data_IF_862863965725
#
_entry.id   IF_862863965725
#
_cell.length_a   1.000
_cell.length_b   1.000
_cell.length_c   1.000
_cell.angle_alpha   90.00
_cell.angle_beta   90.00
_cell.angle_gamma   90.00
#
_symmetry.space_group_name_H-M   'P 1'
#
loop_
_entity.id
_entity.type
_entity.pdbx_description
1 polymer ?
#
# COMPACT_ATOMS: atom_id res chain seq x y z
N UNK A 1 30.15 36.68 15.19
CA UNK A 1 30.57 36.27 13.88
C UNK A 1 30.79 34.79 13.39
N UNK A 2 31.59 34.25 14.26
CA UNK A 2 32.53 33.57 13.74
C UNK A 2 31.25 32.03 13.88
N UNK A 3 30.42 32.15 14.89
CA UNK A 3 29.20 30.99 15.77
C UNK A 3 28.40 31.02 14.69
N UNK A 4 27.76 31.76 14.16
CA UNK A 4 26.60 31.76 13.00
C UNK A 4 27.40 31.30 11.56
N UNK A 5 28.45 31.40 10.95
CA UNK A 5 29.37 30.71 10.11
C UNK A 5 29.26 29.06 10.59
N UNK A 6 30.22 28.95 11.70
CA UNK A 6 29.93 27.41 12.04
C UNK A 6 29.07 26.78 11.74
N UNK A 7 27.73 27.65 12.88
CA UNK A 7 26.39 27.09 12.65
C UNK A 7 25.81 26.85 11.33
N UNK A 8 25.69 27.64 10.52
CA UNK A 8 25.58 27.60 8.80
C UNK A 8 26.51 26.69 8.04
N UNK A 9 27.84 26.34 8.35
CA UNK A 9 29.27 25.26 7.72
C UNK A 9 28.45 23.74 8.35
N UNK A 10 28.20 23.62 9.48
CA UNK A 10 27.39 22.84 10.10
C UNK A 10 26.34 21.98 9.52
N UNK A 11 25.20 22.69 9.22
CA UNK A 11 23.83 22.86 8.56
C UNK A 11 24.05 22.36 7.11
N UNK A 12 25.15 23.04 6.74
CA UNK A 12 25.52 22.83 5.00
C UNK A 12 26.69 21.61 5.00
N UNK A 13 27.05 20.89 6.13
CA UNK A 13 27.76 19.87 6.08
C UNK A 13 26.48 18.27 6.81
N UNK A 14 25.72 18.97 7.38
CA UNK A 14 24.79 18.03 7.38
C UNK A 14 23.40 17.88 6.12
N UNK A 15 23.52 18.82 5.75
CA UNK A 15 22.65 19.01 4.21
C UNK A 15 23.34 18.33 3.31
N UNK A 16 24.64 18.58 2.87
CA UNK A 16 25.48 17.99 2.11
C UNK A 16 26.45 16.68 2.36
N UNK A 17 26.25 16.07 3.65
CA UNK A 17 26.33 14.51 3.88
C UNK A 17 24.90 14.01 3.76
N UNK A 18 23.95 14.56 3.76
CA UNK A 18 22.41 13.74 3.35
C UNK A 18 21.90 13.56 2.30
N UNK A 19 22.80 14.68 0.94
CA UNK A 19 22.86 14.26 -0.82
C UNK A 19 24.21 13.74 -0.70
N UNK A 20 24.48 12.90 -0.05
CA UNK A 20 25.90 12.00 -0.41
C UNK A 20 26.19 11.09 0.62
N UNK A 21 24.98 10.74 0.78
CA UNK A 21 24.28 8.96 1.23
C UNK A 21 23.32 8.67 -0.31
N UNK A 22 22.91 9.34 -0.94
CA UNK A 22 22.57 8.62 -2.18
C UNK A 22 23.40 8.20 -3.49
N UNK A 23 24.53 7.29 -2.72
CA UNK A 23 25.20 6.40 -3.28
C UNK A 23 24.65 4.90 -2.46
N UNK A 24 24.24 3.89 -3.38
CA UNK A 24 23.71 3.21 -3.50
C UNK A 24 24.18 2.39 -1.94
N UNK A 25 22.78 2.31 -1.29
CA UNK A 25 22.75 1.43 -0.30
C UNK A 25 22.22 -0.48 -0.99
N UNK A 26 23.34 -0.89 -2.20
CA UNK A 26 23.89 -1.80 -2.25
C UNK A 26 24.26 -2.68 -1.78
N UNK A 27 23.61 -2.84 -0.65
CA UNK A 27 24.29 -3.93 0.44
C UNK A 27 23.55 -5.08 0.70
N UNK A 28 22.65 -5.70 -0.75
CA UNK A 28 22.15 -6.79 -0.46
C UNK A 28 22.14 -6.88 -2.27
N UNK A 29 22.70 -6.49 -3.15
CA UNK A 29 22.71 -6.65 -4.72
C UNK A 29 23.69 -7.76 -4.46
N UNK A 30 23.24 -9.21 -4.54
CA UNK A 30 23.30 -10.04 -4.91
C UNK A 30 23.35 -10.10 -6.50
N UNK A 31 24.28 -9.39 -7.66
CA UNK A 31 23.76 -9.61 -8.95
C UNK A 31 22.58 -9.92 -9.55
N UNK A 32 22.41 -8.76 -10.59
CA UNK A 32 20.98 -8.61 -11.21
C UNK A 32 21.40 -9.90 -12.04
N UNK A 33 20.74 -10.83 -11.72
CA UNK A 33 20.47 -12.47 -12.47
C UNK A 33 18.95 -12.71 -12.16
N UNK A 34 17.99 -12.74 -12.85
CA UNK A 34 17.01 -13.58 -12.77
C UNK A 34 16.77 -13.66 -12.01
N UNK A 35 17.26 -15.37 -11.92
CA UNK A 35 17.42 -16.58 -11.30
C UNK A 35 18.17 -16.51 -9.57
N UNK A 36 18.58 -15.41 -9.40
CA UNK A 36 18.95 -14.61 -7.51
C UNK A 36 17.62 -14.05 -7.41
N UNK A 37 17.51 -13.32 -8.36
CA UNK A 37 15.68 -12.78 -7.91
C UNK A 37 14.60 -13.43 -7.41
N UNK A 38 14.76 -14.88 -8.58
CA UNK A 38 13.53 -15.56 -7.86
C UNK A 38 13.82 -16.50 -7.07
N UNK A 39 15.47 -17.21 -6.58
CA UNK A 39 15.86 -17.92 -5.45
C UNK A 39 15.83 -17.18 -4.11
N UNK A 40 16.10 -15.87 -4.15
CA UNK A 40 15.62 -14.75 -2.90
C UNK A 40 14.18 -14.75 -2.61
N UNK A 41 13.33 -14.79 -3.74
CA UNK A 41 11.59 -14.71 -3.71
C UNK A 41 11.61 -16.23 -2.79
N UNK A 42 11.93 -17.25 -3.37
CA UNK A 42 11.67 -18.61 -2.85
C UNK A 42 11.91 -19.10 -1.53
N UNK A 43 12.81 -18.34 -1.23
CA UNK A 43 13.21 -18.33 0.23
C UNK A 43 12.85 -16.79 1.15
N UNK A 44 11.94 -15.78 0.68
CA UNK A 44 11.94 -14.90 1.59
C UNK A 44 10.66 -15.48 3.01
N UNK A 45 11.27 -15.31 3.91
CA UNK A 45 10.45 -15.49 5.16
C UNK A 45 9.13 -15.05 5.33
N UNK A 46 8.85 -13.57 4.70
CA UNK A 46 7.25 -13.08 4.85
C UNK A 46 6.47 -14.01 3.97
N UNK A 47 7.03 -14.15 2.57
CA UNK A 47 6.38 -14.48 1.67
C UNK A 47 6.14 -16.31 1.70
N UNK A 48 7.04 -16.82 2.12
CA UNK A 48 6.96 -18.08 2.35
C UNK A 48 5.77 -18.53 3.65
N UNK A 49 5.84 -17.88 4.53
CA UNK A 49 5.19 -17.94 6.10
C UNK A 49 3.56 -17.51 5.13
N UNK A 50 3.66 -16.34 4.44
CA UNK A 50 2.22 -16.35 3.74
C UNK A 50 1.52 -17.16 3.18
N UNK A 51 1.99 -17.64 2.15
CA UNK A 51 2.15 -19.06 1.11
C UNK A 51 1.41 -20.17 2.42
N UNK A 52 2.31 -20.65 3.46
CA UNK A 52 2.00 -21.31 4.48
C UNK A 52 0.65 -21.01 4.74
N UNK A 53 0.23 -19.82 5.68
CA UNK A 53 -0.92 -19.25 6.39
C UNK A 53 -1.90 -19.05 5.41
N UNK A 54 -2.13 -18.61 4.06
CA UNK A 54 -3.27 -18.78 2.63
C UNK A 54 -3.52 -20.35 2.53
N UNK A 55 -2.60 -21.41 2.29
CA UNK A 55 -2.95 -22.47 2.77
C UNK A 55 -3.71 -23.13 3.83
N UNK A 56 -3.62 -22.44 4.68
CA UNK A 56 -3.97 -23.09 6.49
C UNK A 56 -5.32 -22.00 6.27
N UNK A 57 -5.41 -21.02 6.11
CA UNK A 57 -6.69 -20.74 6.05
C UNK A 57 -7.84 -21.15 5.06
N UNK A 58 -7.28 -21.50 3.44
CA UNK A 58 -7.79 -22.20 2.72
C UNK A 58 -8.50 -23.43 3.10
N UNK A 59 -7.94 -24.29 3.59
CA UNK A 59 -7.97 -25.30 4.26
C UNK A 59 -9.24 -25.21 5.59
N UNK A 60 -9.05 -24.34 6.37
CA UNK A 60 -9.65 -23.93 7.77
C UNK A 60 -10.66 -22.92 6.61
N UNK A 61 -11.15 -22.90 5.95
CA UNK A 61 -12.37 -22.44 5.41
C UNK A 61 -13.62 -22.96 4.94
N UNK A 62 -13.10 -24.53 4.88
CA UNK A 62 -13.76 -25.52 4.49
C UNK A 62 -14.43 -26.10 5.76
N UNK A 63 -14.24 -25.76 7.01
CA UNK A 63 -14.42 -26.35 7.97
C UNK A 63 -15.87 -25.66 8.37
N UNK A 64 -16.21 -24.71 7.48
CA UNK A 64 -17.34 -23.61 7.80
C UNK A 64 -16.99 -22.50 8.68
N UNK A 65 -17.83 -21.81 9.22
CA UNK A 65 -17.28 -20.55 10.53
C UNK A 65 -17.34 -21.31 11.62
N UNK A 66 -16.39 -21.52 12.43
CA UNK A 66 -15.72 -21.98 13.79
C UNK A 66 -17.59 -21.86 14.14
N UNK A 67 -17.53 -22.68 15.33
CA UNK A 67 -18.73 -22.96 16.62
C UNK A 67 -18.66 -21.26 17.14
N UNK A 68 -19.01 -20.03 16.29
CA UNK A 68 -18.85 -18.59 17.17
C UNK A 68 -20.43 -19.05 18.36
N UNK A 69 -19.48 -18.14 19.67
CA UNK A 69 -20.12 -17.95 20.94
C UNK A 69 -21.51 -17.71 20.31
N UNK A 70 -22.68 -17.92 20.89
CA UNK A 70 -24.26 -17.28 20.45
C UNK A 70 -24.43 -16.00 20.01
N UNK A 71 -25.27 -15.90 19.09
CA UNK A 71 -25.88 -14.70 19.22
C UNK A 71 -26.06 -14.34 17.17
N UNK A 72 -25.50 -14.28 16.55
CA UNK A 72 -26.04 -13.82 15.18
C UNK A 72 -26.24 -14.76 14.23
N UNK A 73 -27.20 -14.95 13.80
CA UNK A 73 -27.58 -15.75 12.28
C UNK A 73 -27.09 -14.07 11.13
N UNK A 74 -25.99 -15.03 10.25
CA UNK A 74 -25.99 -14.62 9.26
C UNK A 74 -26.03 -15.39 8.58
N UNK A 75 -27.08 -14.95 7.17
CA UNK A 75 -27.18 -15.72 6.02
C UNK A 75 -26.42 -16.80 5.42
N UNK A 76 -26.66 -17.83 4.58
CA UNK A 76 -25.88 -19.43 4.54
C UNK A 76 -24.38 -18.67 3.91
N UNK A 77 -23.46 -19.81 4.17
CA UNK A 77 -22.26 -19.23 3.31
C UNK A 77 -22.39 -20.01 2.15
N UNK A 78 -21.61 -19.51 1.10
CA UNK A 78 -21.66 -20.16 0.03
C UNK A 78 -20.89 -21.26 0.15
N UNK A 79 -21.70 -22.07 -0.48
CA UNK A 79 -21.53 -23.98 -0.53
C UNK A 79 -21.05 -23.81 -1.33
N UNK A 80 -19.55 -24.26 -1.63
CA UNK A 80 -18.71 -24.18 -2.99
C UNK A 80 -18.42 -25.42 -3.32
N UNK A 81 -18.67 -26.17 -2.02
CA UNK A 81 -18.37 -28.16 -2.01
C UNK A 81 -19.32 -28.87 -1.94
N UNK A 82 -19.49 -29.93 -3.07
CA UNK A 82 -20.69 -30.66 -3.08
C UNK A 82 -20.38 -32.18 -1.84
N UNK A 83 -19.30 -32.10 -1.06
CA UNK A 83 -19.07 -32.87 0.13
C UNK A 83 -17.92 -32.57 0.99
N UNK A 84 -18.54 -32.26 2.38
CA UNK A 84 -17.00 -31.53 2.87
C UNK A 84 -15.87 -32.64 2.99
N UNK A 85 -14.77 -32.01 3.57
CA UNK A 85 -13.62 -32.84 3.76
C UNK A 85 -13.98 -33.83 4.84
N UNK A 86 -12.82 -34.61 4.80
CA UNK A 86 -13.26 -35.83 6.14
C UNK A 86 -12.13 -34.66 7.20
N UNK A 87 -12.90 -34.87 8.24
CA UNK A 87 -11.89 -34.04 9.51
C UNK A 87 -10.50 -34.34 9.72
N UNK A 88 -10.76 -35.77 9.58
CA UNK A 88 -8.90 -36.67 8.90
C UNK A 88 -8.15 -36.30 8.57
N UNK A 89 -8.69 -36.70 7.49
CA UNK A 89 -7.54 -35.40 6.29
C UNK A 89 -7.18 -34.08 6.50
N UNK A 90 -8.64 -33.40 6.71
CA UNK A 90 -7.78 -31.73 7.18
C UNK A 90 -7.15 -32.02 8.34
N UNK A 91 -7.13 -32.48 9.44
CA UNK A 91 -5.79 -32.63 10.52
C UNK A 91 -4.37 -33.29 10.03
N UNK A 92 -4.80 -34.22 8.97
CA UNK A 92 -3.35 -34.61 8.55
C UNK A 92 -2.80 -33.34 7.72
N UNK A 93 -3.33 -32.91 6.47
CA UNK A 93 -3.44 -31.58 6.01
C UNK A 93 -2.47 -30.60 6.56
N UNK A 94 -2.88 -30.35 7.99
CA UNK A 94 -2.53 -29.15 9.16
C UNK A 94 -1.14 -29.56 9.43
N UNK A 95 -1.12 -31.13 9.64
CA UNK A 95 -0.37 -31.59 10.74
C UNK A 95 1.20 -31.38 9.64
N UNK A 96 0.74 -31.32 8.41
CA UNK A 96 1.45 -31.63 7.07
C UNK A 96 2.21 -30.14 7.05
N UNK A 97 1.38 -29.19 6.87
CA UNK A 97 1.72 -27.84 7.07
C UNK A 97 2.34 -27.35 7.91
N UNK A 98 2.35 -27.76 9.15
CA UNK A 98 2.91 -27.41 10.48
C UNK A 98 4.09 -28.18 10.47
N UNK A 99 4.48 -29.58 10.10
CA UNK A 99 5.42 -30.07 10.99
C UNK A 99 6.55 -30.81 9.44
N UNK A 100 5.90 -30.56 8.54
CA UNK A 100 6.78 -30.59 7.53
C UNK A 100 7.35 -29.54 6.60
N UNK A 101 6.80 -28.79 6.25
CA UNK A 101 6.50 -27.73 5.10
C UNK A 101 7.20 -26.71 5.91
N UNK A 102 6.69 -26.37 7.03
CA UNK A 102 7.59 -25.32 7.95
C UNK A 102 9.11 -25.43 7.50
N UNK A 103 9.38 -26.39 8.50
CA UNK A 103 10.57 -26.72 8.32
C UNK A 103 11.28 -26.69 6.92
N UNK A 104 10.92 -26.98 6.37
CA UNK A 104 11.57 -27.22 4.55
C UNK A 104 12.08 -25.50 4.32
N UNK A 105 11.09 -24.57 4.52
CA UNK A 105 11.04 -23.27 4.36
C UNK A 105 12.35 -22.24 5.24
N UNK A 106 12.97 -22.99 6.62
CA UNK A 106 13.45 -22.82 7.25
C UNK A 106 14.96 -23.05 7.22
N UNK A 107 14.87 -24.50 6.45
CA UNK A 107 16.04 -24.79 5.88
C UNK A 107 16.35 -24.29 4.88
N UNK A 108 15.54 -23.76 4.02
CA UNK A 108 15.82 -23.37 2.62
C UNK A 108 16.42 -21.65 2.84
N UNK A 109 15.87 -21.01 4.04
CA UNK A 109 16.72 -19.68 4.43
C UNK A 109 18.05 -20.18 5.18
N UNK A 110 18.30 -21.06 6.10
CA UNK A 110 19.51 -21.40 6.22
C UNK A 110 20.43 -21.63 5.33
N UNK A 111 20.18 -22.18 4.40
CA UNK A 111 20.66 -22.63 3.41
C UNK A 111 21.16 -21.39 2.92
N UNK A 112 20.35 -20.54 2.26
CA UNK A 112 20.52 -18.59 2.09
C UNK A 112 21.68 -18.04 2.58
N UNK A 113 21.22 -18.12 3.67
CA UNK A 113 22.23 -16.92 4.65
C UNK A 113 23.25 -17.69 4.57
N UNK A 114 23.70 -19.31 4.14
CA UNK A 114 25.12 -19.68 4.23
C UNK A 114 25.50 -19.60 2.87
N UNK A 115 25.49 -19.33 2.04
CA UNK A 115 25.44 -18.86 0.72
C UNK A 115 24.98 -20.21 -0.48
N UNK A 116 24.51 -21.16 0.41
CA UNK A 116 23.90 -22.27 -0.64
C UNK A 116 23.14 -22.19 -1.22
N UNK A 117 23.03 -21.73 -2.64
CA UNK A 117 21.80 -21.60 -3.32
C UNK A 117 21.35 -22.28 -4.09
N UNK A 118 22.03 -23.49 -4.21
CA UNK A 118 21.56 -25.07 -4.77
C UNK A 118 20.47 -25.65 -3.79
N UNK A 119 21.24 -26.15 -1.87
CA UNK A 119 20.53 -26.58 -1.28
C UNK A 119 19.18 -25.63 -0.63
N UNK A 120 19.06 -24.25 -1.10
CA UNK A 120 18.54 -23.13 -0.48
C UNK A 120 17.07 -23.68 -1.89
N UNK A 121 17.51 -23.43 -3.07
CA UNK A 121 16.48 -23.80 -4.03
C UNK A 121 16.23 -25.23 -3.68
N UNK A 122 16.50 -26.27 -3.86
CA UNK A 122 15.92 -27.16 -3.65
C UNK A 122 14.66 -27.76 -2.03
N UNK A 123 15.09 -27.04 -1.30
CA UNK A 123 14.17 -26.96 0.29
C UNK A 123 13.34 -25.83 -0.39
N UNK A 124 13.71 -24.87 -1.05
CA UNK A 124 12.50 -24.18 -1.08
C UNK A 124 11.34 -24.87 -2.06
N UNK A 125 11.38 -25.52 -3.46
CA UNK A 125 11.07 -26.35 -3.97
C UNK A 125 10.39 -27.58 -3.13
N UNK A 126 10.44 -28.02 -2.53
CA UNK A 126 10.13 -29.38 -1.49
C UNK A 126 9.26 -28.96 -0.76
N UNK A 127 9.59 -27.35 0.20
CA UNK A 127 8.63 -26.60 0.57
C UNK A 127 7.24 -26.61 0.10
N UNK A 128 7.31 -25.66 -0.97
CA UNK A 128 6.58 -25.22 -1.95
C UNK A 128 4.96 -26.98 -2.34
N UNK A 129 6.24 -27.97 -2.62
CA UNK A 129 5.87 -29.51 -3.12
C UNK A 129 5.11 -30.29 -1.71
N UNK A 130 5.46 -29.74 -0.62
CA UNK A 130 4.86 -30.23 0.77
C UNK A 130 3.09 -29.41 0.93
N UNK A 131 3.35 -27.98 0.55
CA UNK A 131 1.78 -26.99 0.44
C UNK A 131 0.58 -28.06 -0.41
N UNK A 132 1.71 -28.09 -2.08
CA UNK A 132 0.47 -28.22 -2.92
C UNK A 132 0.08 -29.76 -2.41
N UNK A 133 0.80 -30.87 -1.96
CA UNK A 133 0.29 -31.85 -1.41
C UNK A 133 -0.94 -31.97 -0.63
N UNK A 134 -0.45 -30.93 0.21
CA UNK A 134 -1.84 -30.65 1.72
C UNK A 134 -2.82 -29.72 1.06
N UNK A 135 -2.39 -29.00 -0.05
CA UNK A 135 -4.01 -28.44 -0.59
C UNK A 135 -4.80 -29.69 -1.84
N UNK A 136 -3.69 -30.81 -2.63
CA UNK A 136 -4.46 -32.04 -2.70
C UNK A 136 -5.06 -32.84 -2.32
N UNK A 137 -4.52 -32.83 -0.51
CA UNK A 137 -5.10 -34.12 -0.02
C UNK A 137 -6.51 -33.44 0.89
N UNK A 138 -6.62 -32.35 0.55
CA UNK A 138 -8.20 -31.79 0.78
C UNK A 138 -9.16 -31.94 -0.12
N UNK A 139 -8.50 -31.02 -1.22
CA UNK A 139 -9.59 -30.54 -2.00
C UNK A 139 -8.93 -31.25 -3.62
N UNK A 140 -8.56 -32.33 -3.90
CA UNK A 140 -8.06 -32.80 -4.81
C UNK A 140 -7.61 -32.01 -6.16
N UNK A 141 -7.90 -32.10 -7.48
CA UNK A 141 -7.87 -31.60 -8.41
C UNK A 141 -8.47 -30.08 -8.14
N UNK A 142 -8.92 -29.57 -7.54
CA UNK A 142 -10.22 -28.46 -7.29
C UNK A 142 -8.79 -27.49 -6.90
N UNK A 143 -7.76 -27.62 -6.22
CA UNK A 143 -6.89 -27.25 -5.63
C UNK A 143 -6.28 -26.28 -6.65
N UNK A 144 -5.47 -27.19 -7.70
CA UNK A 144 -4.84 -26.50 -9.13
C UNK A 144 -5.93 -25.74 -9.66
N UNK A 145 -7.20 -25.79 -9.95
CA UNK A 145 -8.08 -24.86 -10.81
C UNK A 145 -8.34 -23.64 -9.71
N UNK A 146 -8.78 -23.74 -8.88
CA UNK A 146 -8.48 -22.48 -7.79
C UNK A 146 -7.61 -21.30 -8.13
N UNK A 147 -6.29 -22.52 -7.34
CA UNK A 147 -4.92 -21.25 -7.74
C UNK A 147 -4.70 -20.66 -9.31
N UNK A 148 -5.24 -21.72 -10.55
CA UNK A 148 -5.00 -21.11 -11.61
C UNK A 148 -6.18 -19.49 -11.87
N UNK A 149 -6.94 -19.81 -11.43
CA UNK A 149 -8.28 -18.84 -11.51
C UNK A 149 -7.87 -17.36 -10.62
N UNK A 150 -7.12 -17.81 -9.89
CA UNK A 150 -6.43 -16.89 -8.59
C UNK A 150 -5.63 -16.20 -9.62
N UNK A 151 -4.67 -17.07 -10.13
CA UNK A 151 -3.82 -16.35 -11.03
C UNK A 151 -4.02 -15.81 -12.07
N UNK A 152 -4.85 -15.75 -12.83
CA UNK A 152 -5.29 -15.03 -13.97
C UNK A 152 -6.18 -13.86 -13.41
N UNK A 153 -6.52 -13.83 -12.21
CA UNK A 153 -7.09 -12.79 -11.72
C UNK A 153 -6.03 -11.69 -10.87
N UNK A 154 -4.78 -12.48 -10.80
CA UNK A 154 -3.05 -11.66 -10.58
C UNK A 154 -2.68 -11.07 -11.42
N UNK A 155 -2.83 -11.79 -12.42
CA UNK A 155 -2.23 -11.41 -14.21
C UNK A 155 -3.11 -9.72 -14.69
N UNK A 156 -4.15 -10.15 -14.51
CA UNK A 156 -5.16 -9.15 -15.02
C UNK A 156 -4.64 -7.64 -14.39
N UNK A 157 -4.47 -7.88 -12.86
CA UNK A 157 -4.03 -6.76 -12.03
C UNK A 157 -2.79 -6.23 -12.48
N UNK A 158 -2.01 -6.94 -12.41
CA UNK A 158 -0.11 -6.70 -13.00
C UNK A 158 -0.53 -6.18 -14.00
N UNK A 159 -1.78 -6.57 -15.03
CA UNK A 159 -1.50 -5.63 -16.53
C UNK A 159 -2.12 -4.21 -16.61
N UNK A 160 -2.98 -3.79 -15.48
CA UNK A 160 -3.46 -2.81 -15.43
C UNK A 160 -2.11 -1.62 -14.84
N UNK A 161 -1.38 -2.03 -14.21
CA UNK A 161 -0.26 -1.42 -13.89
C UNK A 161 1.34 -0.91 -14.37
N UNK A 162 0.80 -1.73 -15.77
CA UNK A 162 2.77 -1.89 -16.44
C UNK A 162 3.89 -1.06 -16.44
N UNK A 163 4.40 -1.29 -15.88
CA UNK A 163 5.85 -1.05 -16.21
C UNK A 163 6.75 -2.15 -16.99
N UNK A 164 7.79 -1.46 -16.96
CA UNK A 164 9.30 -2.11 -17.67
C UNK A 164 9.55 -3.38 -17.22
N UNK A 165 9.53 -3.42 -16.06
CA UNK A 165 9.90 -4.46 -15.04
C UNK A 165 8.71 -5.96 -14.37
N UNK A 166 7.32 -4.96 -14.27
CA UNK A 166 6.38 -6.08 -14.36
C UNK A 166 6.11 -6.71 -15.58
N UNK A 167 6.68 -6.15 -16.66
CA UNK A 167 6.77 -7.11 -17.69
C UNK A 167 7.39 -7.79 -17.80
N UNK A 168 8.35 -8.47 -17.12
CA UNK A 168 9.58 -9.51 -17.06
C UNK A 168 8.53 -10.61 -16.15
N UNK A 169 8.45 -10.50 -14.92
CA UNK A 169 7.05 -10.94 -14.22
C UNK A 169 6.28 -11.96 -14.94
N UNK A 170 5.41 -10.68 -15.35
CA UNK A 170 4.17 -11.20 -16.08
C UNK A 170 4.67 -12.51 -16.94
N UNK A 171 5.56 -12.11 -17.54
CA UNK A 171 6.22 -13.23 -18.86
C UNK A 171 6.40 -14.39 -17.67
N UNK A 172 7.66 -14.14 -16.77
CA UNK A 172 7.70 -15.24 -15.49
C UNK A 172 6.38 -16.26 -15.00
N UNK A 173 5.39 -15.54 -14.56
CA UNK A 173 3.60 -16.01 -14.11
C UNK A 173 3.62 -17.22 -15.49
N UNK A 174 2.98 -16.58 -16.54
CA UNK A 174 2.26 -16.98 -17.72
C UNK A 174 3.54 -18.34 -18.14
N UNK A 175 4.83 -18.45 -18.25
CA UNK A 175 5.35 -19.46 -18.10
C UNK A 175 5.65 -20.35 -17.06
N UNK A 176 5.14 -20.28 -15.71
CA UNK A 176 5.00 -20.95 -14.74
C UNK A 176 3.62 -21.75 -15.09
N UNK A 177 2.46 -20.75 -15.23
CA UNK A 177 1.12 -21.71 -15.64
C UNK A 177 1.49 -22.63 -16.65
N UNK A 178 2.22 -22.22 -17.91
CA UNK A 178 2.07 -22.85 -19.05
C UNK A 178 2.86 -24.20 -18.71
N UNK A 179 4.11 -23.73 -17.83
CA UNK A 179 4.71 -25.23 -17.14
C UNK A 179 3.61 -26.23 -16.61
N UNK A 180 2.88 -25.50 -15.41
CA UNK A 180 1.58 -26.32 -15.01
C UNK A 180 0.87 -27.28 -15.65
N UNK A 181 0.52 -26.57 -16.71
CA UNK A 181 -0.35 -27.27 -17.42
C UNK A 181 -0.17 -27.92 -18.64
N UNK A 182 1.56 -28.06 -18.92
CA UNK A 182 2.04 -28.85 -19.69
C UNK A 182 2.37 -30.53 -18.73
N UNK A 183 2.48 -30.07 -17.25
CA UNK A 183 3.13 -31.12 -15.95
C UNK A 183 1.86 -31.71 -16.20
N UNK A 184 0.63 -30.77 -16.08
CA UNK A 184 -0.84 -31.49 -15.41
C UNK A 184 -1.36 -32.48 -16.44
N UNK A 185 -1.38 -31.84 -18.51
CA UNK A 185 -1.44 -32.79 -19.17
C UNK A 185 -0.56 -33.63 -19.86
N UNK A 186 0.65 -33.54 -19.26
CA UNK A 186 1.76 -34.42 -19.86
C UNK A 186 1.46 -36.22 -19.73
N UNK A 187 3.22 -36.57 -19.90
CA UNK A 187 2.68 -38.78 -19.56
C UNK A 187 2.84 -38.30 -18.22
N UNK A 188 1.83 -39.50 -17.90
CA UNK A 188 2.20 -39.93 -16.22
C UNK A 188 3.25 -40.22 -16.03
N UNK A 189 3.55 -39.36 -14.97
CA UNK A 189 4.27 -38.85 -14.00
C UNK A 189 3.91 -39.38 -12.76
N UNK A 190 4.47 -39.80 -11.39
CA UNK A 190 4.01 -40.11 -10.08
C UNK A 190 3.83 -38.52 -9.55
N UNK A 191 2.88 -37.99 -8.81
CA UNK A 191 2.50 -36.53 -8.09
C UNK A 191 2.84 -35.98 -9.43
N UNK A 192 2.18 -35.85 -10.67
CA UNK A 192 1.47 -34.91 -11.76
C UNK A 192 0.85 -33.73 -10.98
N UNK A 193 -0.29 -34.16 -10.08
CA UNK A 193 -0.92 -33.00 -9.92
C UNK A 193 0.12 -32.16 -9.19
N UNK A 194 0.63 -32.94 -7.79
CA UNK A 194 1.76 -32.23 -6.88
C UNK A 194 2.45 -31.00 -7.66
N UNK A 195 3.09 -31.34 -8.54
CA UNK A 195 4.03 -30.90 -9.59
C UNK A 195 3.60 -29.55 -9.97
N UNK A 196 2.33 -29.88 -10.77
CA UNK A 196 1.72 -28.85 -11.65
C UNK A 196 0.76 -27.80 -10.73
N UNK A 197 0.62 -28.40 -9.31
CA UNK A 197 0.07 -27.63 -8.28
C UNK A 197 1.45 -26.41 -7.41
N UNK A 198 2.43 -26.55 -7.33
CA UNK A 198 3.75 -26.40 -6.77
C UNK A 198 3.90 -25.29 -7.96
N UNK A 199 3.92 -25.32 -8.95
CA UNK A 199 4.25 -24.01 -10.35
C UNK A 199 3.68 -22.91 -9.91
N UNK A 200 1.96 -23.23 -9.54
CA UNK A 200 1.22 -22.44 -9.13
C UNK A 200 1.41 -21.50 -8.38
N UNK A 201 2.24 -22.50 -7.07
CA UNK A 201 2.45 -21.73 -6.15
C UNK A 201 3.35 -20.82 -5.89
N UNK A 202 4.06 -21.33 -6.34
CA UNK A 202 5.39 -20.29 -7.16
C UNK A 202 4.79 -19.28 -7.58
N UNK A 203 4.42 -19.03 -8.82
CA UNK A 203 3.70 -17.90 -9.59
C UNK A 203 2.78 -17.01 -8.49
N UNK A 204 2.16 -17.40 -7.76
CA UNK A 204 1.15 -16.60 -6.54
C UNK A 204 2.08 -16.19 -6.10
N UNK A 205 3.03 -16.51 -5.53
CA UNK A 205 4.35 -16.00 -4.36
C UNK A 205 4.99 -14.53 -5.46
N UNK A 206 5.33 -14.80 -6.90
CA UNK A 206 6.08 -14.01 -7.79
C UNK A 206 4.69 -12.61 -7.45
N UNK A 207 4.06 -12.94 -8.31
CA UNK A 207 2.24 -12.04 -8.05
C UNK A 207 2.16 -11.70 -7.30
N UNK A 208 1.89 -12.37 -5.67
CA UNK A 208 1.69 -11.15 -4.33
C UNK A 208 2.78 -10.31 -3.70
N UNK A 209 4.13 -10.63 -4.08
CA UNK A 209 4.97 -9.38 -4.24
C UNK A 209 4.80 -8.70 -4.95
N UNK A 210 4.72 -8.78 -6.42
CA UNK A 210 4.70 -7.52 -6.48
C UNK A 210 2.99 -6.77 -6.52
N UNK A 211 2.47 -7.40 -6.04
CA UNK A 211 1.33 -6.52 -5.46
C UNK A 211 1.64 -6.16 -4.50
N UNK A 212 2.31 -6.04 -3.89
CA UNK A 212 2.86 -5.57 -2.20
C UNK A 212 3.82 -4.14 -2.85
N UNK A 213 4.67 -4.94 -3.50
CA UNK A 213 5.86 -3.91 -3.89
C UNK A 213 4.99 -2.26 -4.46
N UNK A 214 3.97 -2.94 -5.84
CA UNK A 214 3.12 -1.29 -5.97
C UNK A 214 2.47 -0.70 -5.42
N UNK A 215 1.95 -1.44 -4.40
CA UNK A 215 1.06 -1.02 -3.61
C UNK A 215 1.88 -0.33 -2.44
N UNK A 216 2.77 -0.83 -1.84
CA UNK A 216 3.87 -0.02 -1.37
C UNK A 216 4.76 1.63 -1.82
N UNK A 217 4.41 1.27 -3.47
CA UNK A 217 5.13 2.29 -4.25
C UNK A 217 3.82 3.65 -4.15
N UNK A 218 2.29 2.83 -4.17
CA UNK A 218 1.42 3.69 -4.48
C UNK A 218 1.16 4.47 -2.98
N UNK A 219 1.44 3.64 -2.18
CA UNK A 219 1.15 4.12 -0.45
C UNK A 219 2.22 5.21 -0.33
N UNK A 220 3.32 4.88 -0.59
CA UNK A 220 4.75 5.80 -0.57
C UNK A 220 4.28 7.31 -1.36
N UNK A 221 3.59 7.09 -2.45
CA UNK A 221 3.21 8.44 -3.03
C UNK A 221 2.40 8.56 -2.79
N UNK A 222 1.27 8.21 -2.04
CA UNK A 222 -0.14 8.71 -1.57
C UNK A 222 0.20 8.87 -0.37
N UNK A 223 1.41 8.70 0.90
CA UNK A 223 1.88 9.45 2.16
C UNK A 223 2.47 11.08 1.94
N UNK A 224 3.43 11.00 0.88
CA UNK A 224 3.83 12.24 0.20
C UNK A 224 3.24 13.18 0.05
N UNK A 225 2.19 12.84 -1.26
CA UNK A 225 1.06 13.71 -0.98
C UNK A 225 0.16 14.35 -0.43
N UNK A 226 -0.40 13.49 0.95
CA UNK A 226 -0.82 13.31 1.76
C UNK A 226 0.23 14.42 3.16
N UNK A 227 1.10 14.31 2.72
CA UNK A 227 2.08 15.21 3.55
C UNK A 227 2.11 16.56 3.58
N UNK A 228 2.55 16.73 1.84
CA UNK A 228 2.39 17.89 1.12
C UNK A 228 1.33 18.42 1.20
N UNK A 229 -0.06 17.89 1.46
CA UNK A 229 -1.64 18.79 1.71
C UNK A 229 -2.02 18.98 3.04
N UNK A 230 -1.02 18.47 4.17
CA UNK A 230 -1.11 18.76 5.25
C UNK A 230 -0.21 19.98 5.71
N UNK A 231 0.58 20.01 5.48
CA UNK A 231 1.54 21.38 5.11
C UNK A 231 0.85 22.95 4.56
N UNK A 232 0.15 22.34 2.86
CA UNK A 232 -0.47 23.39 2.74
C UNK A 232 -1.73 23.74 3.72
N UNK A 233 -2.69 22.57 4.01
CA UNK A 233 -3.55 22.57 4.87
C UNK A 233 -3.22 24.00 5.69
N UNK A 234 -2.08 23.72 6.51
CA UNK A 234 -1.41 24.72 7.73
C UNK A 234 -1.04 26.00 7.53
N UNK A 235 -0.33 25.98 6.51
CA UNK A 235 -0.32 27.25 5.99
C UNK A 235 -1.45 28.09 5.42
N UNK A 236 -2.42 27.63 4.91
CA UNK A 236 -3.53 28.33 4.63
C UNK A 236 -4.30 28.54 5.77
N UNK A 237 -4.43 27.70 6.89
CA UNK A 237 -5.70 27.86 7.87
C UNK A 237 -4.55 28.89 9.06
N UNK A 238 -2.95 29.17 8.43
CA UNK A 238 -2.25 30.26 9.58
C UNK A 238 -2.57 31.56 8.95
N UNK A 239 -2.71 31.86 7.54
CA UNK A 239 -2.67 32.71 6.47
C UNK A 239 -4.23 33.75 6.97
N UNK A 240 -5.38 32.84 7.24
CA UNK A 240 -6.31 33.05 7.25
C UNK A 240 -7.02 33.18 8.63
N UNK A 241 -6.13 32.76 9.45
CA UNK A 241 -6.05 32.94 10.78
C UNK A 241 -5.45 34.61 11.24
N UNK A 242 -4.58 34.93 10.44
CA UNK A 242 -4.06 36.17 10.27
C UNK A 242 -3.34 36.36 11.54
N UNK A 243 -3.05 37.72 12.07
CA UNK A 243 -2.04 38.57 13.02
C UNK A 243 -2.95 37.84 14.14
N UNK A 244 -4.22 37.96 14.52
CA UNK A 244 -4.74 37.94 15.82
C UNK A 244 -5.24 36.53 15.93
N UNK A 245 -4.63 35.64 15.40
CA UNK A 245 -4.78 34.26 16.41
C UNK A 245 -4.88 34.12 17.58
N UNK A 246 -6.05 33.74 17.94
CA UNK A 246 -6.14 33.27 19.14
C UNK A 246 -5.62 31.75 20.11
N UNK A 247 -5.34 31.87 21.50
CA UNK A 247 -4.19 30.54 22.38
C UNK A 247 -4.86 29.37 21.35
N UNK A 248 -5.85 29.14 21.14
CA UNK A 248 -6.69 27.94 21.12
C UNK A 248 -6.73 27.45 19.32
N UNK A 249 -6.14 28.06 18.48
CA UNK A 249 -6.10 28.28 16.91
C UNK A 249 -4.42 28.36 17.31
N UNK A 250 -3.54 28.44 17.94
CA UNK A 250 -2.04 28.18 18.00
C UNK A 250 -1.99 26.95 18.53
N UNK A 251 -3.14 26.64 19.91
CA UNK A 251 -2.61 25.23 20.16
C UNK A 251 -2.88 23.94 19.17
N UNK A 252 -4.31 24.60 17.97
CA UNK A 252 -4.99 23.42 17.15
C UNK A 252 -3.25 23.15 16.12
N UNK A 253 -2.87 24.67 15.73
CA UNK A 253 -1.47 24.59 14.73
C UNK A 253 -0.47 24.27 15.08
N UNK A 254 -0.37 23.98 16.43
CA UNK A 254 0.88 23.10 17.05
C UNK A 254 0.70 21.49 16.82
N UNK A 255 -0.44 21.55 17.36
CA UNK A 255 -0.82 19.79 17.02
C UNK A 255 -0.88 19.48 15.65
N UNK A 256 -1.17 19.95 14.37
CA UNK A 256 -1.09 19.67 13.25
C UNK A 256 0.10 19.86 12.93
N UNK A 257 1.17 20.37 13.49
CA UNK A 257 2.31 20.63 13.24
C UNK A 257 3.23 19.39 13.69
N UNK A 258 2.51 19.17 14.91
CA UNK A 258 3.52 18.01 15.24
C UNK A 258 3.23 16.46 14.68
N UNK A 259 1.42 16.21 14.20
CA UNK A 259 1.79 15.46 13.73
C UNK A 259 1.99 15.32 12.05
N UNK A 260 2.32 16.45 11.06
CA UNK A 260 2.97 16.46 9.95
C UNK A 260 4.60 15.94 10.53
N UNK A 261 4.83 16.41 11.51
CA UNK A 261 6.58 15.91 11.76
C UNK A 261 6.73 14.26 11.77
N UNK A 262 5.74 14.10 12.41
CA UNK A 262 5.93 12.57 12.97
C UNK A 262 5.31 11.82 11.36
N UNK A 263 4.59 12.06 10.64
CA UNK A 263 3.84 11.69 9.65
C UNK A 263 5.31 12.13 8.22
N UNK A 264 6.01 13.13 8.29
CA UNK A 264 7.32 12.78 7.55
C UNK A 264 8.21 11.60 8.49
N UNK A 265 8.64 11.64 9.83
CA UNK A 265 9.50 10.58 10.43
C UNK A 265 8.92 9.30 9.93
N UNK A 266 7.56 9.18 9.53
CA UNK A 266 6.96 7.88 9.75
C UNK A 266 7.52 7.32 8.34
N UNK A 267 7.18 8.32 7.21
CA UNK A 267 7.33 7.95 5.67
C UNK A 267 9.00 7.66 5.47
N UNK A 268 10.09 8.48 6.37
CA UNK A 268 11.32 7.92 5.84
C UNK A 268 11.70 7.04 6.74
N UNK A 269 10.51 5.76 7.51
CA UNK A 269 10.87 4.93 8.19
C UNK A 269 10.49 4.07 7.11
N UNK A 270 9.88 4.04 6.29
CA UNK A 270 8.92 2.96 5.74
C UNK A 270 7.69 2.68 5.62
N UNK A 271 6.93 3.73 7.09
CA UNK A 271 5.90 3.49 8.09
C UNK A 271 5.05 4.22 6.94
N UNK A 272 4.42 4.03 5.25
CA UNK A 272 3.62 5.04 4.95
C UNK A 272 2.04 5.01 5.19
N UNK A 273 1.66 3.74 5.63
CA UNK A 273 0.09 4.18 5.82
C UNK A 273 -0.33 4.74 7.37
N UNK A 274 0.62 4.74 8.30
CA UNK A 274 1.47 5.84 9.19
C UNK A 274 1.36 6.95 9.11
N UNK A 275 2.29 7.17 7.95
CA UNK A 275 2.43 8.70 7.47
C UNK A 275 0.81 9.00 6.99
N UNK A 276 0.55 8.65 5.84
CA UNK A 276 -0.99 8.72 5.22
C UNK A 276 -1.84 9.61 6.54
N UNK A 277 -1.97 8.27 7.37
CA UNK A 277 -2.83 8.54 8.34
C UNK A 277 -2.72 9.75 9.09
N UNK A 278 -1.71 10.42 9.75
CA UNK A 278 -1.10 11.37 10.47
C UNK A 278 -1.28 12.63 9.56
N UNK A 279 -1.25 12.86 8.56
CA UNK A 279 -0.89 13.48 7.67
C UNK A 279 -2.42 14.20 7.41
N UNK A 280 -3.15 13.28 6.43
CA UNK A 280 -4.57 13.36 6.89
C UNK A 280 -5.09 14.02 8.27
N UNK A 281 -4.71 13.40 9.18
CA UNK A 281 -5.50 13.84 10.08
C UNK A 281 -4.93 15.32 10.74
N UNK A 282 -3.99 15.75 10.53
CA UNK A 282 -2.71 16.96 10.31
C UNK A 282 -4.06 18.09 9.31
N UNK A 283 -4.26 17.63 8.11
CA UNK A 283 -5.72 18.54 7.64
C UNK A 283 -6.64 18.66 8.26
N UNK A 284 -7.02 17.71 8.90
CA UNK A 284 -8.63 17.71 9.93
C UNK A 284 -8.23 18.62 10.90
N UNK A 285 -7.14 18.97 11.35
CA UNK A 285 -6.70 19.80 12.36
C UNK A 285 -6.41 21.00 12.06
N UNK A 286 -6.15 21.08 10.95
CA UNK A 286 -6.03 22.15 10.09
C UNK A 286 -7.28 23.22 9.67
N UNK A 287 -8.51 22.86 9.70
CA UNK A 287 -9.81 23.16 9.80
C UNK A 287 -10.46 23.90 11.16
N UNK A 288 -10.06 22.91 12.18
CA UNK A 288 -10.30 23.79 13.51
C UNK A 288 -9.69 24.63 13.72
N UNK A 289 -8.58 25.05 12.95
CA UNK A 289 -7.40 26.55 13.31
C UNK A 289 -8.71 27.34 12.37
N UNK A 290 -9.52 27.37 11.49
CA UNK A 290 -10.38 28.02 10.65
C UNK A 290 -11.90 28.07 11.30
N UNK A 291 -12.24 27.14 11.82
CA UNK A 291 -13.75 27.08 12.49
C UNK A 291 -13.23 27.28 14.17
N UNK A 292 -12.21 27.94 14.60
CA UNK A 292 -12.16 28.47 15.69
C UNK A 292 -12.32 30.18 15.77
N UNK A 293 -12.07 30.47 14.41
CA UNK A 293 -11.99 31.78 14.02
C UNK A 293 -13.29 32.69 14.66
N UNK A 294 -12.89 33.78 15.99
CA UNK A 294 -13.89 34.75 16.10
C UNK A 294 -14.60 35.29 15.01
N UNK A 295 -15.98 34.90 14.94
CA UNK A 295 -16.72 35.00 14.20
C UNK A 295 -17.53 34.00 13.22
N UNK A 296 -16.59 33.14 13.60
CA UNK A 296 -17.68 32.03 12.60
C UNK A 296 -18.47 31.01 13.74
N UNK A 297 -19.22 31.32 12.94
CA UNK A 297 -20.51 30.22 14.10
C UNK A 297 -21.69 28.73 13.29
N UNK A 298 -21.76 28.09 13.76
CA UNK A 298 -22.14 27.63 13.31
C UNK A 298 -23.34 27.41 11.93
N UNK A 299 -23.85 28.79 12.00
CA UNK A 299 -25.02 29.46 10.99
C UNK A 299 -24.11 29.73 9.85
N UNK A 300 -22.99 30.14 9.80
CA UNK A 300 -22.22 30.96 8.91
C UNK A 300 -21.08 30.34 8.20
N UNK A 301 -20.73 28.89 8.71
CA UNK A 301 -19.49 28.11 8.40
C UNK A 301 -19.95 27.67 7.40
N UNK A 302 -20.72 27.37 6.75
CA UNK A 302 -20.73 26.70 5.07
C UNK A 302 -20.11 28.14 4.50
N UNK A 303 -21.31 29.32 4.44
CA UNK A 303 -20.70 30.49 3.44
C UNK A 303 -19.40 30.77 3.42
N UNK A 304 -18.46 31.03 4.72
CA UNK A 304 -17.00 31.12 4.88
C UNK A 304 -16.22 29.90 4.46
N UNK A 305 -16.89 28.71 4.37
CA UNK A 305 -15.82 27.96 3.41
C UNK A 305 -16.13 27.96 2.03
N UNK A 306 -17.39 28.45 1.24
CA UNK A 306 -17.83 28.71 0.12
C UNK A 306 -16.83 30.00 -0.44
N UNK A 307 -16.59 30.51 0.59
CA UNK A 307 -15.64 31.63 -0.10
C UNK A 307 -14.37 31.67 -0.20
N UNK A 308 -13.88 30.81 0.96
CA UNK A 308 -12.38 30.71 1.34
C UNK A 308 -11.94 29.47 -0.13
N UNK A 309 -13.32 28.37 -0.53
CA UNK A 309 -12.89 27.46 -1.44
C UNK A 309 -12.87 28.23 -3.23
N UNK A 310 -13.56 29.13 -3.26
CA UNK A 310 -14.03 30.13 -4.03
C UNK A 310 -12.55 31.07 -4.29
N UNK A 311 -11.92 31.21 -3.30
CA UNK A 311 -11.05 32.16 -3.20
C UNK A 311 -9.51 31.69 -3.97
N UNK A 312 -9.63 30.85 -2.92
CA UNK A 312 -8.51 29.47 -3.01
C UNK A 312 -8.26 29.24 -4.53
N UNK A 313 -9.17 28.87 -4.90
CA UNK A 313 -9.02 28.09 -6.71
C UNK A 313 -8.81 29.05 -7.68
N UNK A 314 -9.45 30.58 -7.41
CA UNK A 314 -9.37 31.64 -8.30
C UNK A 314 -7.81 32.05 -8.26
N UNK A 315 -7.18 32.55 -7.20
CA UNK A 315 -5.89 32.26 -7.15
C UNK A 315 -4.93 31.32 -7.45
N UNK A 316 -5.14 29.86 -7.24
CA UNK A 316 -4.72 29.06 -8.01
C UNK A 316 -4.22 29.07 -9.70
N UNK A 317 -5.92 29.11 -10.32
CA UNK A 317 -6.22 29.54 -11.37
C UNK A 317 -5.07 30.73 -12.24
N UNK A 318 -4.83 31.90 -11.54
CA UNK A 318 -3.95 33.05 -11.45
C UNK A 318 -2.70 32.63 -11.60
N UNK A 319 -1.64 31.62 -10.82
CA UNK A 319 -0.84 31.09 -10.05
C UNK A 319 -0.25 30.40 -11.73
N UNK A 320 -1.24 29.74 -12.09
CA UNK A 320 -0.92 28.49 -13.22
C UNK A 320 -1.06 29.35 -14.63
N UNK A 321 -1.87 30.71 -14.57
CA UNK A 321 -1.57 31.68 -16.04
C UNK A 321 -0.55 32.11 -15.95
N UNK A 322 0.88 32.28 -15.30
CA UNK A 322 1.96 32.52 -15.26
C UNK A 322 3.04 31.69 -15.28
N UNK A 323 2.73 30.03 -14.97
CA UNK A 323 3.74 29.48 -15.14
C UNK A 323 3.97 28.06 -16.35
N UNK A 324 5.52 27.59 -16.63
CA UNK A 324 5.72 26.68 -17.48
C UNK A 324 4.75 25.43 -17.33
N UNK A 325 3.85 25.15 -17.83
CA UNK A 325 2.49 24.05 -17.58
C UNK A 325 2.82 22.81 -16.66
N UNK A 326 2.84 22.87 -15.92
CA UNK A 326 3.27 21.25 -14.61
C UNK A 326 1.24 20.77 -14.74
N UNK A 327 1.51 19.43 -15.26
CA UNK A 327 0.06 19.24 -15.83
C UNK A 327 -0.21 18.28 -14.24
N UNK A 328 0.95 18.45 -13.67
CA UNK A 328 0.26 17.85 -12.00
C UNK A 328 -0.31 18.95 -11.15
N UNK A 329 0.08 20.30 -11.14
CA UNK A 329 -1.05 21.68 -10.76
C UNK A 329 -2.16 21.76 -11.54
N UNK A 330 -1.99 21.33 -12.87
CA UNK A 330 -3.34 21.53 -13.76
C UNK A 330 -4.15 20.67 -12.70
N UNK A 331 -3.82 19.24 -12.65
CA UNK A 331 -4.71 18.17 -12.32
C UNK A 331 -4.94 18.41 -10.90
N UNK A 332 -4.52 18.89 -10.09
CA UNK A 332 -4.72 20.11 -8.45
C UNK A 332 -5.89 20.41 -8.58
N UNK A 333 -5.75 21.47 -9.89
CA UNK A 333 -6.46 22.48 -9.51
C UNK A 333 -8.04 21.97 -10.00
N UNK A 334 -8.07 20.81 -11.06
CA UNK A 334 -9.27 20.48 -11.45
C UNK A 334 -9.97 19.86 -10.36
N UNK A 335 -9.27 18.88 -9.85
CA UNK A 335 -9.50 18.40 -8.50
C UNK A 335 -10.33 19.20 -7.37
N UNK A 336 -9.32 20.35 -7.31
CA UNK A 336 -10.10 21.18 -6.25
C UNK A 336 -11.88 21.61 -6.97
N UNK A 337 -11.77 22.11 -7.85
CA UNK A 337 -13.08 22.67 -8.54
C UNK A 337 -14.07 21.28 -8.35
N UNK A 338 -13.51 19.82 -8.81
CA UNK A 338 -14.61 19.03 -8.48
C UNK A 338 -15.09 18.79 -7.00
N UNK A 339 -14.02 18.88 -6.32
CA UNK A 339 -14.65 18.56 -4.67
C UNK A 339 -15.68 20.03 -4.53
N UNK A 340 -15.13 20.92 -4.94
CA UNK A 340 -16.05 22.44 -4.80
C UNK A 340 -17.79 21.92 -5.35
N UNK A 341 -17.55 21.62 -6.14
CA UNK A 341 -18.81 20.89 -7.38
C UNK A 341 -19.77 20.05 -6.16
N UNK A 342 -18.93 19.41 -5.56
CA UNK A 342 -19.79 18.01 -4.72
C UNK A 342 -20.09 18.62 -3.58
N UNK A 343 -19.29 19.65 -2.81
CA UNK A 343 -19.90 20.61 -2.02
C UNK A 343 -20.99 21.42 -2.21
N UNK A 344 -21.23 22.06 -3.41
CA UNK A 344 -22.34 22.92 -3.82
C UNK A 344 -23.84 21.63 -3.59
N UNK A 345 -23.51 20.45 -4.45
CA UNK A 345 -24.29 19.78 -3.96
C UNK A 345 -25.04 18.98 -3.05
N UNK A 346 -24.02 19.04 -1.67
CA UNK A 346 -24.52 18.43 -0.89
C UNK A 346 -24.65 19.60 0.24
N UNK A 347 -24.33 21.21 0.36
CA UNK A 347 -24.45 22.03 1.02
C UNK A 347 -25.79 22.05 1.93
N UNK A 348 -26.87 21.82 0.83
CA UNK A 348 -28.32 22.39 1.84
C UNK A 348 -28.74 21.07 2.63
N UNK A 349 -28.23 19.59 2.03
CA UNK A 349 -28.28 18.58 3.07
C UNK A 349 -27.48 17.82 3.91
N UNK A 350 -26.45 18.24 3.82
CA UNK A 350 -25.41 17.70 4.60
C UNK A 350 -24.00 18.74 4.80
N UNK A 351 -24.60 19.93 5.58
CA UNK A 351 -23.97 20.94 5.77
C UNK A 351 -22.69 20.70 6.11
N UNK A 352 -22.10 19.52 6.92
CA UNK A 352 -21.17 19.16 8.10
C UNK A 352 -20.37 18.20 6.49
N UNK A 353 -20.68 17.81 5.72
CA UNK A 353 -19.72 16.86 4.63
C UNK A 353 -19.71 17.80 3.67
N UNK A 354 -20.20 19.10 3.71
CA UNK A 354 -20.09 19.89 2.53
C UNK A 354 -18.70 20.88 3.26
N UNK A 355 -19.02 21.36 4.09
CA UNK A 355 -18.07 21.85 4.78
C UNK A 355 -16.38 21.08 4.71
N UNK A 356 -16.26 20.06 4.90
CA UNK A 356 -15.20 19.42 4.97
C UNK A 356 -14.74 19.31 3.26
N UNK A 357 -15.65 19.25 2.49
CA UNK A 357 -15.42 18.91 0.91
C UNK A 357 -15.09 20.39 0.49
N UNK A 358 -15.49 21.31 0.86
CA UNK A 358 -15.04 23.01 0.41
C UNK A 358 -13.55 23.02 1.34
N UNK A 359 -12.91 22.58 2.46
CA UNK A 359 -11.49 22.63 3.42
C UNK A 359 -10.91 22.00 2.45
N UNK A 360 -11.17 20.72 2.08
CA UNK A 360 -10.21 19.93 1.08
C UNK A 360 -10.30 20.65 -0.33
N UNK A 361 -11.25 20.49 -1.12
CA UNK A 361 -11.16 22.10 -2.37
C UNK A 361 -10.07 23.26 -1.83
N UNK A 362 -10.04 24.43 -0.63
CA UNK A 362 -9.42 25.00 -0.63
C UNK A 362 -8.10 24.47 -0.42
N UNK A 363 -7.73 23.65 0.50
CA UNK A 363 -6.35 22.98 0.75
C UNK A 363 -5.64 22.91 -0.98
N UNK A 364 -6.62 22.00 -1.83
CA UNK A 364 -6.04 21.53 -2.55
C UNK A 364 -5.70 22.32 -3.70
N UNK A 365 -6.35 23.59 -3.84
CA UNK A 365 -6.20 24.49 -4.79
C UNK A 365 -4.89 25.30 -4.03
N UNK A 366 -4.66 25.67 -2.65
CA UNK A 366 -3.55 26.61 -1.97
C UNK A 366 -1.96 25.52 -2.31
N UNK A 367 -2.39 24.11 -2.69
CA UNK A 367 -1.63 23.19 -3.01
C UNK A 367 -0.54 23.55 -4.66
N UNK A 368 -1.90 23.95 -5.15
CA UNK A 368 -1.32 24.63 -6.44
C UNK A 368 -0.41 25.66 -6.57
N UNK A 369 -0.47 26.52 -5.93
CA UNK A 369 0.13 28.18 -5.27
C UNK A 369 1.35 27.89 -4.82
N UNK A 370 1.65 27.34 -3.95
CA UNK A 370 2.92 26.69 -3.44
C UNK A 370 3.77 25.82 -4.38
N UNK A 371 3.48 25.08 -5.20
CA UNK A 371 3.86 24.59 -6.71
C UNK A 371 4.35 25.65 -7.48
N UNK A 372 3.78 26.71 -7.58
CA UNK A 372 3.77 27.46 -8.59
C UNK A 372 4.57 28.67 -8.26
N UNK A 373 5.05 28.89 -6.41
CA UNK A 373 5.64 29.68 -6.52
C UNK A 373 7.15 29.02 -6.51
N UNK A 374 7.38 27.84 -6.14
CA UNK A 374 9.14 27.00 -6.29
C UNK A 374 9.66 27.06 -7.39
N UNK A 375 8.99 27.38 -8.62
CA UNK A 375 9.48 27.46 -10.00
C UNK A 375 9.68 28.72 -10.56
N UNK A 376 9.71 29.83 -9.45
CA UNK A 376 9.53 31.11 -10.26
C UNK A 376 11.14 31.74 -9.04
#
# INVERSE_FOLDING_TARGET
MYKRIFNMLLAALLVGVVAACDEDSSILDPENNPQSIELELMVDEDLTEALVMDAEAAIDATLGPAPMVSGMEFSEPPVMFSTPPDPEIIAEARAKLRDECRPLFQQAREAWRSGDTEAAAEFAFQGRLCVAEALIMVFGEEAYDNLWERLEHVLTWLEEGVDEDTSDLIARIRELMDEADEIKNGPEIENQLALATERLLLALQIGNRERFRQRRQEMQQHARFSIFMAQSAINLALQVAGDDITERQVRAARHAQHMIVHAVQAQENGRYGLAFHLAREAVNVGLLVVVLEPGVTEANLVEVMVQLSAMAIQAAQQALSGAAQQEFAEHLLRHAEMLKGKADLVAATRPRVAVHLYWHAAVTAYGVILLSSDSA
#
